data_IF_970330994338
#
_entry.id   IF_970330994338
#
_cell.length_a   1.000
_cell.length_b   1.000
_cell.length_c   1.000
_cell.angle_alpha   90.00
_cell.angle_beta   90.00
_cell.angle_gamma   90.00
#
_symmetry.space_group_name_H-M   'P 1'
#
loop_
_entity.id
_entity.type
_entity.pdbx_description
1 polymer ?
#
# COMPACT_ATOMS: atom_id res chain seq x y z
N UNK A 1 -8.62 33.57 45.85
CA UNK A 1 -8.74 32.54 45.07
C UNK A 1 -9.07 32.87 43.97
N UNK A 2 -10.19 33.82 43.88
CA UNK A 2 -10.36 34.67 41.93
C UNK A 2 -8.97 35.37 41.43
N UNK A 3 -7.70 35.81 41.94
CA UNK A 3 -6.82 36.27 41.39
C UNK A 3 -5.88 34.81 40.58
N UNK A 4 -5.81 33.95 41.35
CA UNK A 4 -4.97 32.63 40.67
C UNK A 4 -5.28 32.05 39.98
N UNK A 5 -6.93 31.94 39.63
CA UNK A 5 -7.79 31.47 38.47
C UNK A 5 -7.27 32.03 37.45
N UNK A 6 -7.43 33.75 37.90
CA UNK A 6 -7.28 34.65 36.66
C UNK A 6 -5.65 34.54 35.92
N UNK A 7 -5.03 34.35 36.94
CA UNK A 7 -3.31 34.48 36.44
C UNK A 7 -2.79 33.02 36.12
N UNK A 8 -3.81 31.85 36.54
CA UNK A 8 -3.65 30.24 35.74
C UNK A 8 -4.14 30.31 34.36
N UNK A 9 -5.42 31.32 33.99
CA UNK A 9 -5.88 31.28 32.78
C UNK A 9 -4.98 31.87 31.67
N UNK A 10 -4.47 33.35 32.18
CA UNK A 10 -3.65 33.76 31.58
C UNK A 10 -2.13 32.74 30.96
N UNK A 11 -2.09 32.25 31.81
CA UNK A 11 -0.81 31.56 31.76
C UNK A 11 -1.35 30.08 30.88
N UNK A 12 -2.24 29.56 30.67
CA UNK A 12 -2.86 28.43 29.85
C UNK A 12 -2.96 28.93 28.64
N UNK A 13 -3.17 30.82 28.54
CA UNK A 13 -3.30 30.73 27.42
C UNK A 13 -1.80 31.90 26.73
N UNK A 14 -0.74 31.73 27.36
CA UNK A 14 0.43 31.70 26.83
C UNK A 14 1.54 30.49 26.82
N UNK A 15 0.76 29.65 26.87
CA UNK A 15 1.08 28.39 26.70
C UNK A 15 0.49 27.53 25.25
N UNK A 16 -1.16 28.04 25.27
CA UNK A 16 -1.21 28.07 23.93
C UNK A 16 -0.73 28.50 22.61
N UNK A 17 -0.87 30.11 22.99
CA UNK A 17 -0.09 30.84 22.47
C UNK A 17 0.78 30.37 21.52
N UNK A 18 1.84 29.94 22.26
CA UNK A 18 3.23 29.52 21.91
C UNK A 18 3.54 28.05 21.16
N UNK A 19 2.01 27.06 21.83
CA UNK A 19 1.75 25.97 20.90
C UNK A 19 1.02 25.98 19.82
N UNK A 20 0.45 27.42 19.29
CA UNK A 20 0.18 27.62 17.99
C UNK A 20 1.05 28.39 16.96
N UNK A 21 1.78 28.71 17.60
CA UNK A 21 3.32 29.66 16.69
C UNK A 21 4.13 28.10 16.43
N UNK A 22 4.27 27.48 17.22
CA UNK A 22 5.37 26.13 17.27
C UNK A 22 4.88 25.32 16.16
N UNK A 23 3.53 24.95 15.88
CA UNK A 23 2.87 24.20 15.15
C UNK A 23 3.00 24.99 13.41
N UNK A 24 2.97 26.45 13.74
CA UNK A 24 2.91 27.24 12.02
C UNK A 24 4.41 27.02 11.52
N UNK A 25 5.41 27.46 12.31
CA UNK A 25 6.63 26.85 12.56
C UNK A 25 6.94 25.93 11.86
N UNK A 26 5.98 24.97 12.43
CA UNK A 26 6.32 23.30 11.70
C UNK A 26 6.21 23.05 9.97
N UNK A 27 5.38 24.13 9.66
CA UNK A 27 4.24 24.21 8.21
C UNK A 27 5.22 23.97 7.03
N UNK A 28 6.41 25.02 7.44
CA UNK A 28 7.11 25.60 6.03
C UNK A 28 8.43 24.78 6.09
N UNK A 29 9.08 24.22 7.34
CA UNK A 29 10.15 23.01 7.29
C UNK A 29 9.49 21.52 6.47
N UNK A 30 8.20 21.35 6.82
CA UNK A 30 7.88 19.97 6.68
C UNK A 30 7.36 20.07 4.97
N UNK A 31 6.54 21.02 4.29
CA UNK A 31 6.36 21.40 3.21
C UNK A 31 7.88 21.52 2.27
N UNK A 32 9.13 22.23 3.12
CA UNK A 32 10.11 21.92 2.16
C UNK A 32 11.08 20.44 2.36
N UNK A 33 11.03 19.59 3.42
CA UNK A 33 11.50 18.70 3.64
C UNK A 33 10.76 17.70 2.48
N UNK A 34 9.52 17.52 2.21
CA UNK A 34 8.56 16.96 1.17
C UNK A 34 9.29 17.44 -0.10
N UNK A 35 9.44 18.46 -0.54
CA UNK A 35 10.53 18.99 -1.72
C UNK A 35 11.64 18.26 -2.20
N UNK A 36 12.33 18.52 -0.82
CA UNK A 36 13.66 17.86 -1.10
C UNK A 36 13.51 16.30 -1.06
N UNK A 37 12.99 15.81 -0.49
CA UNK A 37 12.31 14.49 -1.07
C UNK A 37 12.31 13.89 -1.81
N UNK A 38 11.41 14.68 -2.58
CA UNK A 38 11.60 14.24 -4.51
C UNK A 38 12.14 14.23 -5.40
N UNK A 39 13.30 15.55 -4.81
CA UNK A 39 14.66 16.02 -5.87
C UNK A 39 15.13 14.78 -5.24
N UNK A 40 15.73 14.40 -4.33
CA UNK A 40 16.26 13.38 -3.57
C UNK A 40 15.84 12.20 -4.44
N UNK A 41 14.68 11.43 -4.86
CA UNK A 41 14.10 10.49 -4.85
C UNK A 41 14.37 10.71 -6.86
N UNK A 42 13.98 11.57 -7.19
CA UNK A 42 14.09 11.84 -8.55
C UNK A 42 15.64 11.40 -8.99
N UNK A 43 16.75 12.11 -8.22
CA UNK A 43 17.64 12.37 -8.50
C UNK A 43 18.61 10.63 -8.58
N UNK A 44 18.28 10.58 -7.55
CA UNK A 44 18.48 8.94 -7.17
C UNK A 44 18.64 8.19 -8.10
N UNK A 45 17.47 7.97 -8.18
CA UNK A 45 16.67 7.44 -9.54
C UNK A 45 17.24 7.58 -10.94
N UNK A 46 17.55 8.62 -11.36
CA UNK A 46 18.31 9.00 -12.49
C UNK A 46 19.72 8.37 -12.34
N UNK A 47 20.75 8.70 -11.72
CA UNK A 47 21.56 8.12 -11.07
C UNK A 47 21.55 6.22 -11.17
N UNK A 48 20.45 5.82 -10.06
CA UNK A 48 20.70 4.29 -10.44
C UNK A 48 20.14 3.56 -11.82
N UNK A 49 19.52 4.48 -12.49
CA UNK A 49 19.09 4.03 -13.77
C UNK A 49 20.00 3.68 -14.85
N UNK A 50 20.82 4.90 -14.95
CA UNK A 50 21.99 4.77 -15.52
C UNK A 50 22.89 3.31 -15.01
N UNK A 51 23.10 3.38 -13.93
CA UNK A 51 23.96 2.65 -13.14
C UNK A 51 23.86 0.80 -12.91
N UNK A 52 22.45 0.92 -13.08
CA UNK A 52 22.15 -0.60 -12.83
C UNK A 52 21.44 -0.92 -13.41
N UNK A 53 22.32 -2.45 -14.65
CA UNK A 53 21.37 -2.83 -15.49
C UNK A 53 19.92 -3.21 -15.57
N UNK A 54 19.12 -2.84 -16.87
CA UNK A 54 17.40 -3.66 -16.82
C UNK A 54 17.94 -4.74 -18.33
N UNK A 55 17.32 -6.00 -17.82
CA UNK A 55 16.83 -6.32 -16.71
C UNK A 55 18.49 -6.62 -15.71
N UNK A 56 18.12 -6.97 -13.94
CA UNK A 56 18.97 -6.60 -12.94
C UNK A 56 18.77 -8.42 -13.22
N UNK A 57 20.02 -9.46 -13.27
CA UNK A 57 19.86 -10.52 -12.78
C UNK A 57 20.63 -10.59 -11.25
N UNK A 58 21.10 -12.26 -10.80
CA UNK A 58 21.37 -12.45 -9.49
C UNK A 58 22.80 -12.19 -9.15
N UNK A 59 23.56 -12.58 -10.14
CA UNK A 59 24.88 -12.41 -10.77
C UNK A 59 25.36 -10.56 -9.93
N UNK A 60 24.71 -9.84 -10.21
CA UNK A 60 24.86 -8.15 -9.65
C UNK A 60 24.78 -8.26 -8.37
N UNK A 61 23.89 -8.41 -8.15
CA UNK A 61 22.72 -8.41 -6.63
C UNK A 61 23.82 -8.71 -5.76
N UNK A 62 24.82 -9.40 -5.37
CA UNK A 62 25.46 -9.07 -4.45
C UNK A 62 26.93 -8.22 -4.72
N UNK A 63 26.92 -7.21 -5.59
CA UNK A 63 27.97 -6.16 -5.72
C UNK A 63 26.69 -5.22 -5.35
N UNK A 64 25.49 -5.34 -5.30
CA UNK A 64 24.81 -4.04 -4.53
C UNK A 64 24.09 -4.19 -3.52
N UNK A 65 24.31 -5.58 -2.98
CA UNK A 65 24.33 -5.49 -1.89
C UNK A 65 25.63 -5.46 -0.98
N UNK A 66 27.10 -5.56 -1.06
CA UNK A 66 28.14 -4.81 -0.50
C UNK A 66 28.32 -3.35 -0.74
N UNK A 67 27.75 -2.67 -1.80
CA UNK A 67 27.91 -1.45 -2.26
C UNK A 67 26.80 -0.70 -1.33
N UNK A 68 25.86 -0.78 -0.94
CA UNK A 68 25.15 -0.20 -0.20
C UNK A 68 24.74 -0.61 1.35
N UNK A 69 25.09 -2.10 1.72
CA UNK A 69 25.27 -2.69 2.82
C UNK A 69 23.58 -2.98 3.33
N UNK A 70 23.31 -3.47 2.33
CA UNK A 70 22.00 -4.40 2.68
C UNK A 70 21.99 -5.44 1.94
N UNK A 71 20.40 -6.20 2.84
CA UNK A 71 19.92 -7.92 1.99
C UNK A 71 18.85 -7.27 1.07
N UNK A 72 19.05 -7.96 -0.11
CA UNK A 72 18.39 -8.26 -0.88
C UNK A 72 17.19 -9.07 -1.01
N UNK A 73 18.10 -10.59 -0.47
CA UNK A 73 17.11 -11.48 -0.50
C UNK A 73 15.47 -11.63 -0.46
N UNK A 74 14.93 -11.31 0.98
CA UNK A 74 13.49 -10.86 0.30
C UNK A 74 13.01 -10.62 -0.73
N UNK A 75 13.51 -9.44 -1.49
CA UNK A 75 13.43 -9.06 -3.03
C UNK A 75 12.92 -10.11 -3.69
N UNK A 76 14.68 -10.60 -3.96
CA UNK A 76 14.77 -11.79 -4.92
C UNK A 76 14.02 -12.90 -4.71
N UNK A 77 13.60 -13.57 -3.69
CA UNK A 77 12.64 -14.27 -2.98
C UNK A 77 11.40 -13.96 -3.46
N UNK A 78 10.27 -12.99 -3.05
CA UNK A 78 9.36 -12.58 -3.42
C UNK A 78 9.01 -12.69 -5.17
N UNK A 79 10.55 -11.81 -5.64
CA UNK A 79 10.00 -12.37 -7.33
C UNK A 79 9.95 -13.32 -8.00
N UNK A 80 11.00 -13.92 -7.47
CA UNK A 80 11.17 -15.70 -8.04
C UNK A 80 9.39 -16.48 -7.15
N UNK A 81 9.07 -16.30 -6.30
CA UNK A 81 7.83 -16.84 -5.94
C UNK A 81 6.46 -16.43 -6.60
N UNK A 82 6.40 -15.15 -6.51
CA UNK A 82 5.82 -14.23 -7.99
C UNK A 82 5.65 -14.55 -9.34
N UNK A 83 6.52 -15.30 -9.81
CA UNK A 83 7.05 -15.72 -11.50
C UNK A 83 6.57 -16.97 -11.29
N UNK A 84 7.41 -18.23 -9.93
CA UNK A 84 6.53 -19.46 -9.70
C UNK A 84 5.36 -19.59 -9.90
N UNK A 85 4.34 -18.63 -9.13
CA UNK A 85 2.99 -18.38 -9.14
C UNK A 85 2.57 -18.11 -10.08
N UNK A 86 2.77 -17.41 -11.11
CA UNK A 86 2.48 -17.16 -12.65
C UNK A 86 2.55 -18.21 -13.21
N UNK A 87 3.81 -18.95 -13.60
CA UNK A 87 3.87 -20.41 -13.73
C UNK A 87 3.15 -21.24 -13.81
N UNK A 88 2.66 -21.73 -12.65
CA UNK A 88 1.70 -22.47 -11.83
C UNK A 88 0.33 -22.00 -12.18
N UNK A 89 0.04 -20.85 -12.42
CA UNK A 89 -1.18 -20.80 -12.67
C UNK A 89 -1.49 -20.83 -14.42
N UNK A 90 -0.57 -20.42 -14.79
CA UNK A 90 -0.42 -20.53 -16.38
C UNK A 90 -0.40 -22.23 -16.71
N UNK A 91 0.12 -22.94 -16.24
CA UNK A 91 0.23 -24.34 -16.23
C UNK A 91 -1.07 -24.59 -16.15
N UNK A 92 -1.94 -24.56 -14.73
CA UNK A 92 -3.58 -24.74 -14.51
C UNK A 92 -4.37 -24.66 -15.63
N UNK A 93 -4.41 -23.06 -16.01
CA UNK A 93 -5.22 -22.78 -17.46
C UNK A 93 -4.63 -23.31 -18.63
N UNK A 94 -3.83 -24.18 -18.81
CA UNK A 94 -3.53 -24.66 -20.24
C UNK A 94 -3.83 -26.48 -20.15
N UNK A 95 -3.73 -26.55 -19.16
CA UNK A 95 -4.39 -27.96 -18.33
C UNK A 95 -5.01 -27.96 -18.40
N UNK A 96 -6.49 -27.22 -18.49
CA UNK A 96 -7.88 -27.27 -17.81
C UNK A 96 -8.19 -27.83 -19.51
N UNK A 97 -9.26 -28.83 -19.62
CA UNK A 97 -9.42 -29.44 -20.60
C UNK A 97 -10.56 -28.58 -21.22
N UNK A 98 -11.05 -27.80 -20.35
CA UNK A 98 -11.82 -26.80 -21.44
C UNK A 98 -11.82 -25.58 -22.01
N UNK A 99 -9.90 -25.74 -21.68
CA UNK A 99 -9.24 -24.62 -22.99
C UNK A 99 -8.57 -25.11 -23.80
N UNK A 100 -8.31 -26.52 -24.20
CA UNK A 100 -8.55 -27.42 -24.94
C UNK A 100 -9.42 -27.78 -25.80
N UNK A 101 -9.82 -27.69 -25.27
CA UNK A 101 -11.67 -28.09 -26.28
C UNK A 101 -12.00 -26.90 -27.00
N UNK A 102 -11.90 -25.82 -26.44
CA UNK A 102 -11.97 -24.07 -27.07
C UNK A 102 -10.44 -24.35 -27.95
N UNK A 103 -9.95 -24.50 -27.43
CA UNK A 103 -8.44 -24.08 -28.92
C UNK A 103 -9.07 -24.79 -29.91
N UNK A 104 -9.62 -26.53 -29.93
CA UNK A 104 -10.17 -26.92 -31.43
C UNK A 104 -11.52 -26.33 -31.37
N UNK A 105 -12.53 -25.28 -30.72
CA UNK A 105 -13.57 -24.70 -30.82
C UNK A 105 -13.02 -23.44 -32.13
N UNK A 106 -12.34 -22.67 -31.58
CA UNK A 106 -11.49 -21.44 -32.11
C UNK A 106 -11.30 -21.53 -33.45
N UNK A 107 -10.60 -22.74 -33.84
CA UNK A 107 -9.97 -23.14 -35.66
C UNK A 107 -11.10 -23.23 -36.07
N UNK A 108 -12.46 -23.48 -35.57
CA UNK A 108 -13.63 -23.94 -37.10
C UNK A 108 -14.77 -22.47 -37.33
N UNK A 109 -14.10 -22.62 -38.64
CA UNK A 109 -15.09 -21.42 -39.37
C UNK A 109 -16.50 -21.20 -38.85
N UNK A 110 -17.21 -22.53 -38.87
CA UNK A 110 -18.81 -22.69 -38.74
C UNK A 110 -18.93 -22.10 -37.75
N UNK A 111 -18.09 -22.16 -36.10
CA UNK A 111 -18.41 -21.18 -34.91
C UNK A 111 -18.72 -19.57 -35.00
N UNK A 112 -18.20 -18.88 -35.99
CA UNK A 112 -18.46 -17.56 -36.60
C UNK A 112 -19.92 -17.26 -36.99
N UNK A 113 -20.47 -18.38 -37.70
CA UNK A 113 -21.53 -18.53 -38.13
C UNK A 113 -22.75 -18.54 -37.31
N UNK A 114 -22.41 -20.13 -36.16
CA UNK A 114 -23.45 -20.50 -35.07
C UNK A 114 -23.39 -19.07 -34.17
N UNK A 115 -22.32 -18.28 -33.82
CA UNK A 115 -22.13 -17.21 -33.09
C UNK A 115 -23.21 -16.15 -33.63
N UNK A 116 -23.15 -15.73 -34.95
CA UNK A 116 -23.96 -15.02 -35.83
C UNK A 116 -25.67 -15.42 -35.58
N UNK A 117 -25.44 -16.26 -35.51
CA UNK A 117 -26.95 -17.03 -35.27
C UNK A 117 -27.20 -17.06 -34.07
N UNK A 118 -26.87 -17.30 -32.96
CA UNK A 118 -27.35 -16.81 -31.75
C UNK A 118 -27.94 -15.73 -31.35
N UNK A 119 -26.92 -14.94 -31.94
CA UNK A 119 -27.42 -13.67 -31.60
C UNK A 119 -28.38 -12.39 -32.50
N UNK A 120 -29.13 -13.32 -33.52
CA UNK A 120 -30.16 -13.03 -34.29
C UNK A 120 -32.16 -13.41 -33.90
N UNK A 121 -32.76 -12.37 -33.17
CA UNK A 121 -33.73 -12.48 -32.80
C UNK A 121 -34.83 -12.99 -33.99
N UNK A 122 -34.29 -13.46 -34.72
CA UNK A 122 -35.54 -14.33 -35.49
C UNK A 122 -35.10 -16.00 -35.48
N UNK A 123 -33.49 -15.95 -35.44
CA UNK A 123 -33.13 -17.30 -35.30
C UNK A 123 -33.78 -18.10 -33.19
N UNK A 124 -33.60 -17.20 -32.40
CA UNK A 124 -33.54 -17.09 -31.79
C UNK A 124 -35.41 -17.25 -31.29
N UNK A 125 -36.20 -17.04 -31.61
CA UNK A 125 -37.17 -16.88 -31.76
C UNK A 125 -37.75 -18.08 -32.26
N UNK A 126 -37.48 -18.84 -34.03
CA UNK A 126 -37.76 -19.94 -33.64
C UNK A 126 -37.17 -20.99 -32.86
N UNK A 127 -36.16 -21.09 -32.38
CA UNK A 127 -35.38 -22.03 -31.11
C UNK A 127 -36.55 -22.48 -30.44
N UNK A 128 -36.89 -20.84 -29.84
CA UNK A 128 -37.87 -21.21 -28.28
C UNK A 128 -39.47 -21.67 -28.88
N UNK A 129 -39.55 -21.60 -30.12
CA UNK A 129 -40.49 -22.49 -30.61
C UNK A 129 -40.45 -23.33 -31.22
N UNK A 130 -39.34 -24.18 -31.02
CA UNK A 130 -39.01 -25.48 -31.20
C UNK A 130 -38.64 -25.80 -32.99
N UNK A 131 -39.09 -24.38 -33.67
CA UNK A 131 -38.58 -25.49 -34.66
C UNK A 131 -38.08 -25.88 -35.39
N UNK A 132 -37.80 -26.66 -36.08
CA UNK A 132 -36.92 -27.73 -36.67
C UNK A 132 -36.73 -29.19 -35.76
N UNK A 133 -38.06 -29.12 -34.55
CA UNK A 133 -37.65 -30.34 -33.66
C UNK A 133 -38.97 -31.25 -33.95
N UNK A 134 -38.95 -32.52 -33.63
CA UNK A 134 -39.88 -33.83 -34.00
C UNK A 134 -41.21 -33.08 -33.35
N UNK A 135 -40.92 -32.18 -32.27
CA UNK A 135 -42.28 -31.73 -31.43
C UNK A 135 -43.11 -30.59 -31.99
N UNK A 136 -42.10 -30.02 -32.54
CA UNK A 136 -42.76 -28.84 -33.79
C UNK A 136 -43.69 -29.79 -34.95
N UNK A 137 -43.42 -30.44 -35.27
CA UNK A 137 -43.90 -31.34 -36.63
C UNK A 137 -44.90 -31.93 -35.97
N UNK A 138 -44.90 -32.15 -34.75
CA UNK A 138 -46.30 -32.86 -34.38
C UNK A 138 -47.10 -31.95 -33.78
N UNK A 139 -47.45 -30.99 -33.54
CA UNK A 139 -48.30 -30.20 -33.63
C UNK A 139 -49.50 -30.19 -34.28
N UNK A 140 -51.07 -29.48 -33.62
CA UNK A 140 -52.24 -30.13 -34.53
C UNK A 140 -52.27 -29.40 -36.17
N UNK A 141 -52.39 -30.69 -37.31
CA UNK A 141 -52.52 -30.37 -38.68
C UNK A 141 -54.04 -30.62 -39.08
N UNK A 142 -54.16 -30.32 -40.18
CA UNK A 142 -55.64 -30.58 -40.34
C UNK A 142 -55.02 -31.17 -41.72
N UNK A 143 -55.52 -32.39 -41.81
CA UNK A 143 -55.81 -33.21 -42.35
C UNK A 143 -56.63 -33.31 -44.05
N UNK A 144 -56.57 -33.08 -45.17
CA UNK A 144 -57.17 -33.16 -46.25
C UNK A 144 -57.06 -33.77 -46.88
N UNK A 145 -57.66 -35.00 -47.72
CA UNK A 145 -56.87 -35.80 -48.56
C UNK A 145 -55.46 -36.36 -49.01
N UNK A 146 -55.36 -37.14 -47.12
CA UNK A 146 -53.84 -37.37 -47.51
C UNK A 146 -52.50 -36.40 -47.37
N UNK A 147 -53.35 -34.90 -47.41
CA UNK A 147 -52.29 -33.68 -47.44
C UNK A 147 -52.51 -33.35 -45.84
N UNK A 148 -51.50 -33.37 -45.49
CA UNK A 148 -51.04 -33.15 -44.07
C UNK A 148 -50.64 -31.00 -43.60
N UNK A 149 -52.01 -30.42 -43.72
CA UNK A 149 -51.59 -29.07 -43.56
C UNK A 149 -51.49 -28.70 -42.36
N UNK A 150 -50.03 -27.75 -41.94
CA UNK A 150 -49.88 -27.17 -41.16
C UNK A 150 -49.63 -25.92 -41.04
N UNK A 151 -50.56 -24.63 -40.98
CA UNK A 151 -50.65 -23.59 -41.08
C UNK A 151 -49.32 -22.30 -40.41
N UNK A 152 -48.92 -23.05 -39.53
CA UNK A 152 -47.57 -22.42 -38.51
C UNK A 152 -46.51 -23.67 -39.05
N UNK A 153 -46.43 -24.12 -39.20
CA UNK A 153 -45.28 -24.78 -40.14
C UNK A 153 -44.98 -24.24 -40.97
N UNK A 154 -45.96 -23.60 -42.44
CA UNK A 154 -45.71 -22.95 -43.62
C UNK A 154 -45.35 -21.73 -43.17
N UNK A 155 -45.52 -20.86 -42.39
CA UNK A 155 -45.49 -19.58 -41.88
C UNK A 155 -44.21 -19.27 -41.36
N UNK A 156 -44.01 -20.14 -40.49
CA UNK A 156 -42.12 -20.06 -39.70
C UNK A 156 -41.00 -20.80 -40.84
N UNK A 157 -41.68 -21.85 -41.64
CA UNK A 157 -40.83 -22.22 -42.93
C UNK A 157 -40.37 -21.11 -43.82
N UNK A 158 -41.35 -20.50 -44.22
CA UNK A 158 -41.13 -19.12 -45.21
C UNK A 158 -39.69 -18.03 -44.20
N UNK A 159 -40.20 -18.35 -43.38
CA UNK A 159 -39.66 -17.12 -42.90
C UNK A 159 -37.96 -17.49 -42.33
N UNK A 160 -37.75 -18.55 -42.15
CA UNK A 160 -36.71 -19.47 -41.57
C UNK A 160 -35.74 -20.07 -42.84
N UNK A 161 -36.36 -20.66 -43.62
CA UNK A 161 -35.80 -20.49 -45.04
C UNK A 161 -35.14 -19.55 -45.42
N UNK A 162 -35.81 -18.18 -45.70
CA UNK A 162 -35.42 -16.61 -46.13
C UNK A 162 -34.29 -16.37 -45.31
N UNK A 163 -34.16 -16.60 -43.27
CA UNK A 163 -33.64 -16.34 -42.37
C UNK A 163 -31.76 -17.27 -42.62
N UNK A 164 -32.36 -19.03 -42.95
CA UNK A 164 -30.73 -19.85 -43.41
C UNK A 164 -30.22 -19.01 -44.50
N UNK A 165 -30.87 -18.72 -45.85
CA UNK A 165 -29.83 -17.73 -47.03
C UNK A 165 -29.63 -16.36 -46.67
N UNK A 166 -29.96 -15.89 -45.83
CA UNK A 166 -29.30 -14.53 -45.47
C UNK A 166 -27.92 -14.98 -44.33
N UNK A 167 -27.84 -15.95 -44.36
CA UNK A 167 -26.46 -16.72 -43.26
C UNK A 167 -26.08 -17.63 -44.59
N UNK A 168 -26.34 -17.87 -45.40
CA UNK A 168 -25.33 -18.28 -47.19
C UNK A 168 -25.90 -19.85 -46.22
N UNK A 169 -26.78 -20.51 -46.15
CA UNK A 169 -26.99 -21.81 -45.92
C UNK A 169 -28.13 -22.26 -46.31
N UNK A 170 -28.44 -23.59 -47.13
CA UNK A 170 -29.34 -23.45 -48.35
C UNK A 170 -31.09 -23.72 -47.53
N UNK A 171 -31.02 -24.13 -46.41
CA UNK A 171 -32.22 -23.96 -46.04
C UNK A 171 -32.39 -24.43 -44.25
N UNK A 172 -33.45 -24.34 -43.58
CA UNK A 172 -33.92 -23.69 -41.81
C UNK A 172 -33.12 -25.47 -41.60
N UNK A 173 -33.38 -26.46 -41.90
CA UNK A 173 -32.88 -27.55 -41.63
C UNK A 173 -31.51 -27.77 -41.26
N UNK A 174 -31.11 -27.37 -42.60
CA UNK A 174 -29.35 -27.72 -42.51
C UNK A 174 -28.30 -26.35 -41.48
N UNK A 175 -29.28 -25.54 -41.40
CA UNK A 175 -28.58 -24.29 -40.26
C UNK A 175 -28.98 -25.28 -39.34
N UNK A 176 -30.44 -25.79 -38.66
CA UNK A 176 -30.28 -26.19 -37.36
C UNK A 176 -29.76 -27.54 -37.51
N UNK A 177 -29.40 -28.27 -38.17
CA UNK A 177 -28.12 -29.15 -38.14
C UNK A 177 -26.78 -28.76 -37.73
N UNK A 178 -26.34 -27.79 -38.44
CA UNK A 178 -24.99 -27.30 -38.04
C UNK A 178 -24.68 -26.70 -36.87
N UNK A 179 -25.78 -25.62 -36.06
CA UNK A 179 -26.03 -25.50 -35.19
C UNK A 179 -26.00 -26.99 -33.89
N UNK A 180 -27.16 -27.42 -34.16
CA UNK A 180 -27.70 -28.22 -33.08
C UNK A 180 -25.99 -29.43 -32.91
N UNK A 181 -25.42 -30.05 -34.12
CA UNK A 181 -24.35 -30.90 -34.18
C UNK A 181 -23.05 -30.61 -33.56
N UNK A 182 -22.72 -28.72 -33.79
CA UNK A 182 -21.50 -28.21 -32.72
C UNK A 182 -21.87 -28.00 -31.43
N UNK A 183 -23.76 -27.78 -30.79
CA UNK A 183 -23.68 -28.19 -29.45
C UNK A 183 -23.48 -29.63 -28.60
N UNK A 184 -23.79 -30.27 -29.61
CA UNK A 184 -23.69 -31.94 -29.26
C UNK A 184 -22.04 -32.11 -29.18
N UNK A 185 -21.50 -31.85 -30.33
CA UNK A 185 -19.85 -32.30 -30.36
C UNK A 185 -19.35 -31.42 -29.09
N UNK A 186 -19.64 -30.13 -28.61
CA UNK A 186 -18.94 -29.14 -27.32
C UNK A 186 -20.02 -29.40 -26.33
N UNK A 187 -20.56 -29.92 -26.28
CA UNK A 187 -21.83 -30.37 -24.99
C UNK A 187 -21.01 -29.96 -23.79
N UNK A 188 -20.06 -30.94 -23.32
CA UNK A 188 -19.13 -30.48 -22.11
C UNK A 188 -18.46 -28.84 -21.97
N UNK A 189 -18.68 -28.65 -22.53
CA UNK A 189 -18.45 -27.16 -22.77
C UNK A 189 -19.50 -26.08 -23.16
N UNK A 190 -20.02 -26.11 -23.52
CA UNK A 190 -20.99 -25.44 -24.31
C UNK A 190 -22.51 -25.41 -22.85
N UNK A 191 -22.45 -26.39 -22.64
CA UNK A 191 -23.58 -27.12 -21.94
C UNK A 191 -25.38 -26.56 -21.96
N UNK A 192 -25.73 -25.71 -21.19
CA UNK A 192 -26.63 -24.79 -21.69
C UNK A 192 -26.32 -23.43 -21.66
N UNK A 193 -25.43 -22.85 -21.91
CA UNK A 193 -25.17 -21.60 -22.42
C UNK A 193 -25.10 -21.15 -23.91
N UNK A 194 -25.05 -19.98 -24.29
CA UNK A 194 -24.91 -19.55 -25.34
C UNK A 194 -23.26 -20.18 -26.00
N UNK A 195 -23.47 -20.42 -27.21
CA UNK A 195 -21.75 -20.54 -28.05
C UNK A 195 -21.02 -19.20 -27.39
N UNK A 196 -21.77 -18.19 -27.78
CA UNK A 196 -21.27 -16.68 -27.51
C UNK A 196 -20.20 -16.39 -26.57
N UNK A 197 -21.28 -16.98 -25.30
CA UNK A 197 -20.82 -16.80 -23.91
C UNK A 197 -19.63 -17.15 -23.52
N UNK A 198 -19.45 -18.52 -24.38
CA UNK A 198 -18.33 -19.68 -23.97
C UNK A 198 -17.51 -19.38 -24.67
N UNK A 199 -17.08 -18.51 -25.71
CA UNK A 199 -16.52 -18.08 -26.77
C UNK A 199 -15.64 -16.74 -25.67
N UNK A 200 -16.69 -16.04 -25.29
CA UNK A 200 -16.14 -15.14 -24.51
C UNK A 200 -15.52 -15.23 -23.28
N UNK A 201 -15.98 -16.18 -22.35
CA UNK A 201 -15.50 -16.43 -21.61
C UNK A 201 -13.79 -16.91 -21.69
N UNK A 202 -13.50 -17.97 -22.62
CA UNK A 202 -12.56 -17.91 -23.58
C UNK A 202 -11.27 -17.70 -23.98
N UNK A 203 -11.88 -16.50 -24.48
CA UNK A 203 -10.99 -15.21 -25.03
C UNK A 203 -10.18 -14.54 -23.84
N UNK A 204 -11.06 -14.61 -22.16
CA UNK A 204 -10.57 -14.06 -21.38
C UNK A 204 -9.36 -14.97 -20.54
N UNK A 205 -9.49 -15.81 -20.81
CA UNK A 205 -8.43 -17.02 -20.95
C UNK A 205 -7.23 -17.08 -21.50
N UNK A 206 -7.55 -16.95 -22.64
CA UNK A 206 -6.18 -16.63 -23.90
C UNK A 206 -5.64 -15.12 -23.05
N UNK A 207 -6.28 -13.76 -23.06
CA UNK A 207 -5.81 -12.54 -22.63
C UNK A 207 -5.35 -13.28 -21.08
N UNK A 208 -5.90 -14.01 -20.09
CA UNK A 208 -5.04 -13.81 -19.11
C UNK A 208 -3.75 -14.77 -18.98
N UNK A 209 -3.97 -15.95 -19.92
CA UNK A 209 -2.42 -16.48 -20.21
C UNK A 209 -1.31 -15.10 -20.74
N UNK A 210 -1.91 -14.75 -22.06
CA UNK A 210 -1.19 -13.29 -22.45
C UNK A 210 -0.34 -12.71 -21.27
N UNK A 211 -0.97 -12.22 -20.42
CA UNK A 211 -0.64 -11.07 -19.59
C UNK A 211 0.53 -11.93 -18.97
N UNK A 212 -0.34 -13.10 -18.07
CA UNK A 212 1.05 -14.18 -17.26
C UNK A 212 2.12 -14.49 -18.14
N UNK A 213 2.21 -14.73 -19.50
CA UNK A 213 3.20 -14.35 -20.02
C UNK A 213 4.47 -13.00 -20.11
N UNK A 214 3.80 -12.05 -20.29
CA UNK A 214 4.22 -10.62 -20.17
C UNK A 214 4.71 -10.91 -18.60
N UNK A 215 4.21 -11.00 -17.27
CA UNK A 215 4.52 -10.97 -16.55
C UNK A 215 5.97 -11.72 -15.84
N UNK A 216 5.69 -12.76 -16.52
CA UNK A 216 6.83 -13.99 -16.45
C UNK A 216 8.11 -13.73 -17.14
N UNK A 217 7.78 -13.24 -18.15
CA UNK A 217 9.30 -12.67 -18.74
C UNK A 217 9.90 -11.16 -18.74
N UNK A 218 9.26 -10.05 -17.72
CA UNK A 218 9.22 -8.63 -17.50
C UNK A 218 9.67 -9.12 -15.71
N UNK A 219 9.67 -10.38 -15.12
CA UNK A 219 9.78 -10.75 -13.53
C UNK A 219 10.83 -9.73 -13.26
N UNK A 220 12.15 -9.56 -13.82
CA UNK A 220 13.23 -8.76 -13.65
C UNK A 220 13.41 -7.39 -13.46
N UNK A 221 12.42 -7.10 -14.94
CA UNK A 221 12.61 -5.29 -14.54
C UNK A 221 11.79 -4.65 -13.14
N UNK A 222 10.17 -5.72 -12.88
CA UNK A 222 9.68 -5.27 -11.78
C UNK A 222 10.62 -5.74 -10.25
N UNK A 223 11.65 -6.81 -10.57
CA UNK A 223 12.15 -6.57 -9.51
C UNK A 223 13.77 -5.59 -9.41
N UNK A 224 13.77 -5.07 -10.39
CA UNK A 224 15.08 -4.17 -10.15
C UNK A 224 14.30 -3.04 -9.93
N UNK A 225 13.05 -2.81 -10.75
CA UNK A 225 12.78 -1.54 -9.72
C UNK A 225 12.43 -1.39 -8.43
N UNK A 226 12.13 -2.44 -7.27
CA UNK A 226 11.77 -2.46 -6.08
C UNK A 226 13.22 -2.67 -5.45
N UNK A 227 14.37 -3.39 -6.03
CA UNK A 227 15.78 -3.24 -5.50
C UNK A 227 16.12 -1.81 -5.71
N UNK A 228 15.83 -0.42 -7.19
CA UNK A 228 16.36 0.88 -6.82
C UNK A 228 15.48 1.14 -6.08
N UNK A 229 14.44 1.06 -5.72
CA UNK A 229 13.30 1.66 -4.60
C UNK A 229 13.94 1.46 -3.23
N UNK A 230 14.97 0.25 -2.44
CA UNK A 230 14.93 0.03 -1.25
C UNK A 230 16.30 0.89 -1.32
N UNK A 231 17.12 0.84 -2.49
CA UNK A 231 18.55 1.56 -2.28
C UNK A 231 18.60 2.99 -2.73
N UNK A 232 17.13 3.71 -2.86
CA UNK A 232 17.17 4.96 -2.76
C UNK A 232 16.70 5.46 -1.11
N UNK A 233 15.64 4.34 -0.41
CA UNK A 233 15.29 4.28 1.23
C UNK A 233 16.57 4.45 1.95
N UNK A 234 17.86 3.64 1.55
CA UNK A 234 19.12 3.35 2.21
C UNK A 234 20.01 4.66 1.84
N UNK A 235 20.09 4.72 0.62
CA UNK A 235 20.60 5.92 0.61
C UNK A 235 19.97 7.89 1.53
N UNK A 236 18.61 8.14 1.93
CA UNK A 236 18.07 8.52 2.79
C UNK A 236 18.65 8.57 3.94
N UNK A 237 19.05 7.12 4.61
CA UNK A 237 19.23 7.26 5.94
C UNK A 237 20.76 6.92 6.59
N UNK A 238 21.61 6.99 5.34
CA UNK A 238 23.14 6.72 5.68
C UNK A 238 23.87 8.35 5.37
N UNK A 239 24.80 8.31 6.42
CA UNK A 239 25.53 9.34 6.54
C UNK A 239 26.15 10.06 5.06
N UNK A 240 26.45 10.88 4.58
CA UNK A 240 26.42 11.56 3.18
C UNK A 240 27.93 11.03 3.37
N UNK A 241 28.81 11.56 4.46
CA UNK A 241 30.68 10.91 4.44
C UNK A 241 30.37 9.42 4.06
N UNK A 242 29.44 8.79 3.79
CA UNK A 242 29.62 7.43 3.50
C UNK A 242 29.97 7.11 1.82
N UNK A 243 29.37 8.13 1.17
CA UNK A 243 29.09 7.94 -0.02
C UNK A 243 30.20 8.52 -0.66
N UNK A 244 30.55 7.43 -2.44
CA UNK A 244 31.11 8.33 -3.19
C UNK A 244 30.61 9.76 -3.47
N UNK A 245 31.55 10.88 -3.11
CA UNK A 245 31.64 11.91 -3.86
C UNK A 245 31.34 12.56 -4.92
N UNK A 246 32.08 11.59 -5.64
CA UNK A 246 31.97 11.59 -7.37
C UNK A 246 30.77 11.29 -8.08
N UNK A 247 30.25 10.05 -7.89
CA UNK A 247 29.36 9.28 -8.03
C UNK A 247 27.66 9.85 -7.64
N UNK A 248 27.72 10.15 -5.96
CA UNK A 248 26.78 11.29 -5.41
C UNK A 248 27.00 12.89 -5.28
N UNK A 249 28.10 13.48 -6.25
CA UNK A 249 27.95 15.00 -6.24
C UNK A 249 26.58 15.24 -6.59
N UNK A 250 25.56 15.40 -7.15
CA UNK A 250 24.57 16.08 -7.43
C UNK A 250 23.79 15.88 -5.84
N UNK A 251 23.80 14.35 -5.25
CA UNK A 251 22.75 14.41 -4.25
C UNK A 251 22.88 14.74 -3.07
N UNK A 252 24.04 14.87 -2.54
CA UNK A 252 25.10 15.10 -1.54
C UNK A 252 24.63 16.22 -0.56
N UNK A 253 24.51 17.46 -2.05
CA UNK A 253 24.01 18.99 -1.65
C UNK A 253 22.52 18.53 -0.45
N UNK A 254 21.65 17.95 -1.75
CA UNK A 254 20.30 17.53 -0.81
C UNK A 254 20.12 17.10 -0.19
N UNK A 255 20.98 15.95 0.24
CA UNK A 255 20.58 14.58 1.57
C UNK A 255 21.54 15.49 2.88
N UNK A 256 22.32 16.75 2.62
CA UNK A 256 22.78 17.46 3.75
C UNK A 256 21.52 18.21 4.18
N UNK A 257 20.92 19.27 2.93
CA UNK A 257 19.97 19.96 3.09
C UNK A 257 18.19 18.92 4.11
N UNK A 258 17.97 17.77 3.52
CA UNK A 258 17.19 17.57 4.25
C UNK A 258 17.93 16.80 5.59
N UNK A 259 18.58 16.44 5.78
CA UNK A 259 19.16 16.36 7.52
C UNK A 259 19.19 17.17 8.32
N UNK A 260 19.50 18.57 7.66
CA UNK A 260 19.38 19.82 8.50
C UNK A 260 17.93 19.87 8.34
N UNK A 261 17.09 19.88 7.90
CA UNK A 261 15.72 20.25 7.68
C UNK A 261 14.89 18.96 9.08
N UNK A 262 15.45 17.90 8.49
CA UNK A 262 15.01 16.82 9.76
C UNK A 262 15.59 17.39 11.00
N UNK A 263 16.73 17.38 10.98
CA UNK A 263 16.80 18.13 12.72
C UNK A 263 15.95 19.68 13.39
N UNK A 264 15.61 20.41 12.30
CA UNK A 264 14.91 21.50 12.72
C UNK A 264 13.70 21.32 13.29
N UNK A 265 12.75 20.42 12.15
CA UNK A 265 12.04 19.34 12.27
C UNK A 265 11.96 18.75 14.18
N UNK A 266 12.54 17.74 14.00
CA UNK A 266 12.72 17.20 15.27
C UNK A 266 12.57 18.11 16.64
N UNK A 267 13.41 19.33 16.52
CA UNK A 267 13.37 20.58 17.49
C UNK A 267 12.24 21.25 17.26
N UNK A 268 11.67 21.65 16.89
CA UNK A 268 9.94 21.68 16.69
C UNK A 268 9.31 20.70 17.43
N UNK A 269 9.06 19.43 16.95
CA UNK A 269 8.43 18.24 17.73
C UNK A 269 8.56 18.34 19.08
N UNK A 270 10.10 18.16 19.26
CA UNK A 270 10.26 18.31 21.04
C UNK A 270 9.86 19.52 21.64
N UNK A 271 10.14 20.77 21.09
CA UNK A 271 9.29 22.19 21.92
C UNK A 271 7.78 21.98 21.74
N UNK A 272 7.20 21.21 20.97
CA UNK A 272 5.32 21.40 20.65
C UNK A 272 5.46 20.29 21.59
N UNK A 273 6.08 19.05 21.79
CA UNK A 273 6.08 18.42 23.19
C UNK A 273 5.69 18.43 24.36
N UNK A 274 6.94 19.66 24.90
CA UNK A 274 6.93 20.10 26.05
C UNK A 274 6.02 20.95 26.38
N UNK A 275 5.43 22.24 25.72
CA UNK A 275 4.51 22.85 25.60
C UNK A 275 3.00 22.29 25.68
N UNK A 276 2.70 21.13 25.15
CA UNK A 276 1.33 20.23 25.20
C UNK A 276 1.18 19.69 26.51
N UNK A 277 2.77 19.35 26.99
CA UNK A 277 2.67 19.02 28.49
C UNK A 277 2.52 19.90 29.62
N UNK A 278 3.14 20.90 29.37
CA UNK A 278 2.74 22.02 30.06
C UNK A 278 1.33 22.62 30.12
N UNK A 279 0.52 22.83 28.93
CA UNK A 279 -0.96 23.16 28.91
C UNK A 279 -1.84 22.03 30.08
N UNK A 280 -1.62 20.39 29.52
CA UNK A 280 -2.27 19.68 30.42
C UNK A 280 -1.73 20.16 31.71
N UNK A 281 -0.68 20.62 32.23
CA UNK A 281 -0.41 20.65 33.59
C UNK A 281 -0.96 21.83 34.32
N UNK A 282 -1.19 22.84 33.68
CA UNK A 282 -1.86 23.84 34.23
C UNK A 282 -3.93 24.13 33.80
N UNK A 283 -3.88 23.48 32.89
CA UNK A 283 -5.57 22.75 32.98
C UNK A 283 -5.89 21.93 34.22
N UNK A 284 -5.00 21.14 34.51
CA UNK A 284 -5.11 20.43 35.89
C UNK A 284 -5.00 21.59 37.16
N UNK A 285 -3.94 22.37 36.98
CA UNK A 285 -4.13 23.24 38.29
C UNK A 285 -4.68 24.13 38.78
N UNK A 286 -5.68 24.52 37.58
CA UNK A 286 -7.04 25.19 37.46
C UNK A 286 -8.04 24.79 38.18
N UNK A 287 -8.45 23.04 37.63
CA UNK A 287 -9.05 22.48 38.14
C UNK A 287 -9.55 22.22 39.72
N UNK A 288 -7.95 22.10 39.89
CA UNK A 288 -7.82 21.99 41.37
C UNK A 288 -7.73 23.04 42.25
N UNK A 289 -7.33 24.52 41.69
CA UNK A 289 -7.68 25.78 42.00
C UNK A 289 -8.89 26.00 42.78
N UNK A 290 -10.21 25.46 40.95
CA UNK A 290 -11.62 26.06 41.19
C UNK A 290 -12.39 24.98 42.84
N UNK A 291 -11.62 23.89 43.05
CA UNK A 291 -12.02 22.93 44.08
C UNK A 291 -11.46 23.41 45.00
N UNK A 292 -10.72 24.13 45.34
CA UNK A 292 -10.01 25.22 46.68
C UNK A 292 -9.08 24.03 47.19
N UNK A 293 -8.44 23.32 46.07
CA UNK A 293 -7.13 22.08 46.85
C UNK A 293 -6.26 22.50 45.96
N UNK A 294 -5.85 23.78 45.96
CA UNK A 294 -4.66 24.30 45.31
C UNK A 294 -4.55 25.24 45.37
N UNK A 295 -3.23 25.88 45.77
CA UNK A 295 -2.74 27.47 46.43
C UNK A 295 -0.96 27.20 46.10
N UNK A 296 -0.30 28.11 45.24
CA UNK A 296 0.93 27.91 45.12
C UNK A 296 1.45 28.78 46.51
N UNK A 297 2.95 28.15 46.86
CA UNK A 297 3.56 29.42 47.44
C UNK A 297 3.75 30.30 46.75
N UNK A 298 4.56 31.63 47.44
CA UNK A 298 5.02 32.75 47.05
C UNK A 298 6.38 32.87 46.41
N UNK A 299 7.17 31.46 46.64
CA UNK A 299 8.53 31.04 45.54
C UNK A 299 7.90 30.46 44.58
N UNK A 300 7.14 29.42 44.20
CA UNK A 300 6.62 29.05 43.28
C UNK A 300 5.98 29.96 42.26
N UNK A 301 4.96 30.96 42.83
CA UNK A 301 4.18 32.00 42.37
C UNK A 301 5.02 32.91 41.29
N UNK A 302 5.76 32.94 41.84
CA UNK A 302 7.15 34.26 41.22
C UNK A 302 7.85 33.48 40.19
N UNK A 303 8.28 31.94 40.23
CA UNK A 303 8.81 31.34 39.95
C UNK A 303 8.16 31.04 37.84
N UNK A 304 6.88 30.39 38.37
CA UNK A 304 6.02 30.19 37.58
C UNK A 304 5.28 31.11 36.73
N UNK A 305 4.86 32.14 37.08
CA UNK A 305 4.12 32.87 36.50
C UNK A 305 5.00 33.93 35.66
N UNK A 306 5.93 34.26 36.41
CA UNK A 306 7.16 35.20 35.63
C UNK A 306 7.90 33.85 34.49
N UNK A 307 7.96 32.98 34.33
CA UNK A 307 8.53 32.63 33.18
C UNK A 307 8.26 32.98 32.17
N UNK A 308 8.87 33.36 31.16
CA UNK A 308 8.76 33.68 29.60
C UNK A 308 9.12 32.49 29.04
N UNK A 309 9.60 31.21 28.86
CA UNK A 309 9.97 30.46 28.43
C UNK A 309 9.03 29.41 28.57
N UNK A 310 8.59 29.04 26.99
CA UNK A 310 7.29 28.54 26.95
C UNK A 310 7.81 26.54 26.95
N UNK A 311 8.96 26.32 26.76
CA UNK A 311 9.75 24.82 27.16
C UNK A 311 10.22 24.61 28.61
N UNK A 312 9.83 25.66 29.24
CA UNK A 312 11.00 25.35 31.06
C UNK A 312 9.56 24.28 31.04
N UNK A 313 9.68 23.08 31.75
CA UNK A 313 8.86 22.13 32.04
C UNK A 313 8.67 22.73 33.31
N UNK A 314 6.70 22.71 33.78
CA UNK A 314 6.31 23.89 35.06
C UNK A 314 6.65 22.87 36.37
N UNK A 315 7.02 21.53 36.38
CA UNK A 315 8.01 20.57 37.78
C UNK A 315 8.83 21.56 37.82
N UNK A 316 9.88 21.91 37.21
CA UNK A 316 10.87 22.58 37.38
C UNK A 316 11.06 24.14 38.41
N UNK A 317 9.70 24.91 37.97
CA UNK A 317 9.14 26.38 38.39
C UNK A 317 8.53 25.85 39.74
N UNK A 318 8.22 24.62 40.43
CA UNK A 318 7.05 24.25 41.22
C UNK A 318 8.10 23.81 42.87
N UNK A 319 8.27 24.37 43.79
CA UNK A 319 9.08 23.27 44.84
C UNK A 319 8.57 21.64 45.11
N UNK A 320 9.53 20.74 44.75
CA UNK A 320 9.29 19.55 45.04
C UNK A 320 8.25 18.53 46.20
N UNK A 321 8.12 20.11 47.32
CA UNK A 321 6.92 19.91 48.46
C UNK A 321 5.53 19.15 47.99
N UNK A 322 5.47 21.04 46.97
CA UNK A 322 3.97 21.07 46.41
C UNK A 322 3.77 19.90 44.98
N UNK A 323 4.78 19.77 44.69
CA UNK A 323 4.58 19.16 43.13
C UNK A 323 4.14 17.41 43.88
N UNK A 324 5.10 17.16 45.26
CA UNK A 324 4.54 15.90 45.59
C UNK A 324 2.90 16.29 46.03
N UNK A 325 2.65 16.95 46.32
CA UNK A 325 1.37 17.01 46.64
C UNK A 325 0.26 17.34 45.70
N UNK A 326 0.79 17.82 44.52
CA UNK A 326 -0.26 17.86 43.00
C UNK A 326 -0.22 16.93 42.29
N UNK A 327 1.22 15.73 42.47
CA UNK A 327 0.90 14.43 41.85
C UNK A 327 0.06 13.42 42.95
N UNK A 328 0.67 13.53 44.04
CA UNK A 328 -0.78 13.08 44.63
C UNK A 328 -2.04 12.90 44.45
N UNK A 329 -2.19 13.90 44.14
CA UNK A 329 -3.87 14.48 43.93
C UNK A 329 -4.49 14.10 42.75
N UNK A 330 -3.26 14.11 41.80
CA UNK A 330 -3.52 13.40 40.43
C UNK A 330 -3.69 11.98 40.59
N UNK A 331 -2.89 11.48 41.08
CA UNK A 331 -2.98 10.00 40.97
C UNK A 331 -3.96 9.26 41.76
N UNK A 332 -4.58 10.50 42.75
CA UNK A 332 -5.81 9.50 42.88
C UNK A 332 -6.65 9.64 42.44
N UNK A 333 -7.03 10.39 41.23
CA UNK A 333 -8.08 10.78 40.36
C UNK A 333 -7.80 9.73 39.05
N UNK A 334 -6.84 8.75 39.49
CA UNK A 334 -6.73 7.92 38.41
C UNK A 334 -5.82 8.44 36.97
N UNK A 335 -5.40 9.13 37.18
CA UNK A 335 -4.63 10.39 36.32
C UNK A 335 -3.15 10.22 36.48
N UNK A 336 -2.51 9.33 35.38
CA UNK A 336 -1.13 8.86 35.41
C UNK A 336 -0.54 10.43 34.85
N UNK A 337 0.34 10.94 36.02
CA UNK A 337 1.45 11.90 36.03
C UNK A 337 2.59 11.26 35.41
N UNK A 338 3.57 11.87 34.66
CA UNK A 338 4.95 11.49 34.94
C UNK A 338 5.59 11.82 35.67
N UNK A 339 6.21 11.44 37.20
CA UNK A 339 6.77 11.36 38.13
C UNK A 339 7.76 12.27 38.46
N UNK A 340 8.53 12.59 39.16
CA UNK A 340 9.97 13.51 39.40
C UNK A 340 10.86 12.51 38.95
N UNK A 341 10.54 10.90 39.28
CA UNK A 341 11.23 10.15 38.63
C UNK A 341 11.49 9.43 36.93
N UNK A 342 9.92 10.10 36.39
CA UNK A 342 10.26 9.78 34.56
C UNK A 342 11.08 10.84 34.08
N UNK A 343 11.24 12.14 34.65
CA UNK A 343 12.20 12.76 34.31
C UNK A 343 13.10 13.15 35.27
N UNK A 344 14.05 11.50 35.04
CA UNK A 344 15.13 11.50 35.57
C UNK A 344 15.81 12.11 34.66
N UNK A 345 17.22 13.31 34.22
CA UNK A 345 18.15 13.49 33.61
C UNK A 345 18.99 12.78 34.10
N UNK A 346 19.00 12.09 32.54
CA UNK A 346 20.48 10.90 33.25
C UNK A 346 21.54 11.42 33.41
N UNK A 347 21.59 11.47 34.66
CA UNK A 347 23.13 11.75 35.22
C UNK A 347 23.37 10.48 35.63
N UNK A 348 23.78 10.26 34.46
CA UNK A 348 24.84 8.59 34.93
C UNK A 348 26.33 9.09 35.78
N UNK A 349 26.35 9.61 37.02
CA UNK A 349 27.63 9.26 37.51
C UNK A 349 28.57 8.52 37.25
N UNK A 350 29.07 7.73 36.63
CA UNK A 350 29.78 6.72 36.67
C UNK A 350 31.05 6.79 37.83
N UNK A 351 31.61 6.28 38.29
CA UNK A 351 32.62 6.23 38.68
C UNK A 351 33.40 6.07 38.26
N UNK A 352 34.70 6.53 38.77
CA UNK A 352 36.07 7.10 37.76
C UNK A 352 36.66 5.57 37.48
N UNK A 353 36.69 5.02 39.09
CA UNK A 353 37.04 3.71 38.17
C UNK A 353 36.24 2.72 37.52
N UNK A 354 34.47 2.95 37.21
CA UNK A 354 34.65 2.38 36.10
C UNK A 354 34.40 2.56 35.02
N UNK A 355 34.73 4.30 34.64
CA UNK A 355 35.23 4.90 33.92
C UNK A 355 36.59 4.42 32.86
N UNK A 356 37.13 4.33 33.91
CA UNK A 356 39.07 3.72 33.06
C UNK A 356 38.42 2.62 32.94
N UNK A 357 38.04 1.41 33.80
CA UNK A 357 37.66 0.32 33.25
C UNK A 357 36.82 -0.30 32.14
N UNK A 358 36.28 0.73 30.95
CA UNK A 358 35.41 1.10 30.43
C UNK A 358 36.35 1.35 28.98
N UNK A 359 37.13 2.83 29.40
CA UNK A 359 38.48 3.05 28.35
C UNK A 359 39.76 1.90 28.02
N UNK A 360 40.15 1.23 29.15
CA UNK A 360 40.79 -0.24 28.76
C UNK A 360 40.36 -0.65 28.04
N UNK A 361 39.24 -1.57 28.72
CA UNK A 361 38.15 -2.92 27.43
C UNK A 361 37.95 -2.36 26.61
N UNK A 362 37.74 -1.12 25.85
CA UNK A 362 38.09 -0.72 24.52
C UNK A 362 39.34 -0.02 24.01
N UNK A 363 40.35 -0.14 24.31
CA UNK A 363 41.41 0.94 23.92
C UNK A 363 41.43 2.12 23.74
N UNK A 364 40.43 2.83 24.31
CA UNK A 364 40.42 4.07 23.95
C UNK A 364 41.54 5.41 24.78
N UNK A 365 41.18 6.14 24.16
CA UNK A 365 41.64 7.47 25.63
C UNK A 365 40.48 8.70 25.26
N UNK A 366 40.34 9.03 26.69
CA UNK A 366 39.40 10.42 26.92
C UNK A 366 39.45 11.32 26.07
N UNK A 367 38.72 11.25 25.50
CA UNK A 367 38.13 12.38 24.27
C UNK A 367 38.57 12.29 22.78
N UNK A 368 38.59 10.78 22.77
CA UNK A 368 38.09 10.26 21.30
C UNK A 368 36.65 9.82 20.64
N UNK A 369 35.89 10.07 19.61
CA UNK A 369 35.21 9.58 19.53
C UNK A 369 34.74 8.40 18.58
N UNK A 370 33.69 7.71 19.17
CA UNK A 370 33.86 5.93 19.01
C UNK A 370 32.67 5.71 18.39
N UNK A 371 31.92 5.47 17.31
CA UNK A 371 31.19 4.42 16.68
C UNK A 371 30.32 3.82 17.14
N UNK A 372 28.94 3.15 17.71
CA UNK A 372 28.58 2.11 18.65
C UNK A 372 28.63 0.64 17.66
N UNK A 373 29.64 -0.22 18.14
CA UNK A 373 29.60 -1.91 17.71
C UNK A 373 28.48 -2.27 17.66
N UNK A 374 27.58 -2.29 18.47
CA UNK A 374 25.97 -3.04 18.52
C UNK A 374 24.67 -2.54 17.69
N UNK A 375 25.19 -1.73 16.65
CA UNK A 375 24.47 -1.34 15.56
C UNK A 375 24.39 -2.97 14.66
N UNK A 376 25.92 -3.67 14.83
CA UNK A 376 25.92 -4.39 13.84
C UNK A 376 26.25 -5.88 14.15
N UNK A 377 24.99 -6.95 14.22
CA UNK A 377 25.32 -8.37 14.19
C UNK A 377 23.76 -8.93 15.58
N UNK A 378 23.26 -9.14 14.96
CA UNK A 378 22.06 -10.85 15.40
C UNK A 378 22.85 -11.55 16.04
N UNK A 379 21.33 -12.40 16.69
CA UNK A 379 21.49 -13.63 17.12
C UNK A 379 22.42 -14.25 18.11
N UNK A 380 21.92 -14.25 19.42
CA UNK A 380 21.70 -16.26 19.80
C UNK A 380 20.15 -16.16 20.87
#
# INVERSE_FOLDING_TARGET
MDNQNEKLNDRLSFYMKAYAETMDELKLPESEKSKVEQEIDSESKNILDETIPDPLDNSRIDSLEKEYQMNLDDIVTKHEELKNKYIEEKESLQSDSRYKEYLNLIINDDLKLVEKMENDDVFDYLLNQKFGTVEFENEPCIIFIKFKYQPRFWKFKKIADKKANEFGIDSFEEMYHLWSGLRINYKSLVGNKKMSDVIGESELIEKRIKDLDVAINSYLTSRRQDIINTIIRRIKMVDVVAFDKTKFSNLIPLLEKYNGIAQHIRGLQNRKTVIMQNINTVEKMIILAEQGRFVLDKKSTDAFFNNTNPVTPIFEMITEAEWSSINKALVRKGIKTTSKDNYSVVRKTISEKEKKAILEKYNVKEGEIFIDSNLVSKTN
#
